data_IF_886484603711
#
_entry.id   IF_886484603711
#
_cell.length_a   1.000
_cell.length_b   1.000
_cell.length_c   1.000
_cell.angle_alpha   90.00
_cell.angle_beta   90.00
_cell.angle_gamma   90.00
#
_symmetry.space_group_name_H-M   'P 1'
#
loop_
_entity.id
_entity.type
_entity.pdbx_description
1 polymer ?
#
# COMPACT_ATOMS: atom_id res chain seq x y z
N UNK A 1 10.08 -17.13 -11.77
CA UNK A 1 9.34 -15.86 -11.85
C UNK A 1 8.26 -16.29 -12.84
N UNK A 2 7.15 -15.42 -13.08
CA UNK A 2 6.12 -16.06 -13.95
C UNK A 2 6.26 -15.27 -14.69
N UNK A 3 5.88 -15.16 -16.04
CA UNK A 3 5.80 -14.31 -17.53
C UNK A 3 4.31 -14.32 -17.70
N UNK A 4 3.46 -15.43 -18.32
CA UNK A 4 2.55 -15.34 -18.36
C UNK A 4 1.91 -16.67 -17.95
N UNK A 5 0.37 -16.72 -17.95
CA UNK A 5 -0.56 -17.42 -17.70
C UNK A 5 -1.50 -17.62 -18.73
N UNK A 6 -1.72 -19.20 -18.88
CA UNK A 6 -2.87 -19.34 -19.79
C UNK A 6 -4.02 -20.13 -18.87
N UNK A 7 -4.67 -20.69 -19.66
CA UNK A 7 -6.08 -21.56 -19.04
C UNK A 7 -5.79 -22.72 -18.47
N UNK A 8 -4.69 -23.22 -18.73
CA UNK A 8 -4.00 -24.85 -18.11
C UNK A 8 -2.90 -24.28 -17.23
N UNK A 9 -2.16 -23.01 -16.98
CA UNK A 9 -1.38 -23.18 -16.28
C UNK A 9 -0.31 -21.96 -16.47
N UNK A 10 0.91 -21.39 -15.76
CA UNK A 10 1.82 -20.69 -15.22
C UNK A 10 3.11 -20.79 -16.31
N UNK A 11 3.29 -19.89 -17.57
CA UNK A 11 5.06 -19.90 -17.87
C UNK A 11 6.17 -19.40 -16.65
N UNK A 12 7.16 -19.83 -16.65
CA UNK A 12 8.47 -19.34 -16.26
C UNK A 12 9.20 -18.69 -16.64
N UNK A 13 10.12 -17.74 -16.26
CA UNK A 13 11.22 -17.07 -17.51
C UNK A 13 12.57 -17.96 -17.53
N UNK A 14 12.08 -19.13 -16.89
CA UNK A 14 13.40 -20.31 -16.63
C UNK A 14 12.62 -21.14 -17.41
N UNK A 15 11.66 -20.97 -18.73
CA UNK A 15 11.40 -22.05 -19.78
C UNK A 15 10.34 -22.83 -18.90
N UNK A 16 10.29 -23.07 -17.90
CA UNK A 16 9.02 -24.75 -17.41
C UNK A 16 7.70 -23.85 -17.36
N UNK A 17 6.44 -24.88 -17.74
CA UNK A 17 5.09 -24.92 -17.25
C UNK A 17 5.07 -25.80 -16.31
N UNK A 18 4.20 -25.04 -15.08
CA UNK A 18 3.30 -25.19 -14.31
C UNK A 18 1.54 -25.48 -14.94
N UNK A 19 1.29 -26.65 -14.46
CA UNK A 19 -0.15 -26.95 -14.84
C UNK A 19 -1.01 -26.71 -13.93
N UNK A 20 -1.86 -25.95 -13.81
CA UNK A 20 -2.79 -25.93 -12.40
C UNK A 20 -3.90 -25.71 -13.00
N UNK A 21 -5.11 -26.25 -12.29
CA UNK A 21 -6.48 -26.23 -12.14
C UNK A 21 -6.74 -24.82 -11.18
N UNK A 22 -6.06 -24.19 -10.35
CA UNK A 22 -7.04 -22.65 -9.95
C UNK A 22 -5.03 -22.07 -9.73
N UNK A 23 -5.32 -20.93 -10.03
CA UNK A 23 -3.96 -20.18 -10.30
C UNK A 23 -4.63 -18.40 -9.05
N UNK A 24 -3.95 -18.44 -8.23
CA UNK A 24 -4.24 -17.06 -7.10
C UNK A 24 -3.04 -16.27 -7.65
N UNK A 25 -3.19 -15.09 -7.77
CA UNK A 25 -2.32 -13.74 -7.81
C UNK A 25 -2.44 -13.07 -6.68
N UNK A 26 -1.08 -13.23 -5.94
CA UNK A 26 -0.85 -12.21 -4.94
C UNK A 26 0.35 -11.67 -4.92
N UNK A 27 1.23 -11.44 -5.88
CA UNK A 27 2.64 -11.30 -6.19
C UNK A 27 2.40 -9.24 -6.39
N UNK A 28 1.21 -8.33 -6.94
CA UNK A 28 1.57 -7.43 -6.69
C UNK A 28 -0.02 -6.29 -6.45
N UNK A 29 0.05 -5.20 -6.16
CA UNK A 29 -1.11 -4.46 -6.08
C UNK A 29 -0.87 -3.36 -7.11
N UNK A 30 -1.70 -2.95 -7.59
CA UNK A 30 -1.89 -0.97 -8.33
C UNK A 30 -2.86 -0.11 -7.80
N UNK A 31 -2.84 0.91 -7.66
CA UNK A 31 -3.74 1.51 -7.29
C UNK A 31 -4.66 1.92 -9.01
N UNK A 32 -6.29 2.11 -8.68
CA UNK A 32 -7.13 2.04 -9.54
C UNK A 32 -6.53 3.30 -10.93
N UNK A 33 -6.42 2.77 -12.26
CA UNK A 33 -6.39 3.68 -13.43
C UNK A 33 -6.81 4.84 -13.43
N UNK A 34 -8.38 5.10 -12.88
CA UNK A 34 -9.04 6.69 -12.83
C UNK A 34 -8.04 7.14 -11.88
N UNK A 35 -6.90 6.92 -11.03
CA UNK A 35 -6.27 7.94 -10.06
C UNK A 35 -4.81 8.46 -10.99
N UNK A 36 -4.87 7.58 -12.16
CA UNK A 36 -3.95 8.43 -12.91
C UNK A 36 -3.91 9.78 -13.55
N UNK A 37 -2.77 10.53 -12.78
CA UNK A 37 -2.81 12.23 -13.61
C UNK A 37 -4.36 12.53 -12.88
N UNK A 38 -4.89 11.79 -12.01
CA UNK A 38 -6.24 12.72 -11.69
C UNK A 38 -5.97 14.35 -11.18
N UNK A 39 -6.92 15.12 -11.63
CA UNK A 39 -6.85 16.31 -11.79
C UNK A 39 -5.55 16.97 -12.07
N UNK A 40 -4.47 16.44 -12.68
CA UNK A 40 -3.44 16.84 -12.58
C UNK A 40 -2.32 16.95 -11.85
N UNK A 41 -2.85 15.99 -10.44
CA UNK A 41 -1.91 15.47 -9.53
C UNK A 41 -0.81 14.27 -9.92
N UNK A 42 0.44 14.29 -9.58
CA UNK A 42 1.34 13.45 -9.20
C UNK A 42 1.19 12.32 -9.05
N UNK A 43 1.34 11.17 -10.20
CA UNK A 43 0.93 9.73 -9.73
C UNK A 43 2.55 9.37 -10.38
N UNK A 44 2.57 8.17 -9.24
CA UNK A 44 3.83 7.07 -9.92
C UNK A 44 3.26 5.99 -10.56
N UNK A 45 3.94 4.83 -10.96
CA UNK A 45 3.98 4.05 -12.18
C UNK A 45 3.06 3.01 -12.17
N UNK A 46 2.11 2.62 -10.42
CA UNK A 46 1.45 2.47 -10.11
C UNK A 46 0.31 2.84 -9.94
N UNK A 47 0.12 3.97 -9.86
CA UNK A 47 -0.97 5.09 -10.17
C UNK A 47 -1.08 5.30 -8.29
N UNK A 48 -0.33 5.31 -7.57
CA UNK A 48 -0.29 6.15 -6.39
C UNK A 48 -0.21 7.80 -6.51
N UNK A 49 -0.65 8.08 -5.78
CA UNK A 49 -0.31 9.58 -5.75
C UNK A 49 0.77 9.99 -5.04
N UNK A 50 1.62 10.51 -5.45
CA UNK A 50 2.73 11.64 -4.54
C UNK A 50 2.23 12.09 -3.45
N UNK A 51 3.22 12.10 -2.29
CA UNK A 51 2.90 13.00 -1.27
C UNK A 51 4.03 12.84 -0.68
N UNK A 52 3.57 14.46 0.04
CA UNK A 52 4.63 15.12 1.38
C UNK A 52 4.54 13.88 2.19
N UNK A 53 6.16 14.36 3.19
CA UNK A 53 5.88 13.50 4.55
C UNK A 53 4.59 13.60 5.88
N UNK A 54 4.02 14.37 5.29
CA UNK A 54 2.31 15.28 5.86
C UNK A 54 1.73 15.20 5.48
N UNK A 55 1.22 14.13 4.09
CA UNK A 55 -0.07 13.30 3.57
C UNK A 55 -0.49 14.51 2.84
N UNK A 56 0.24 15.90 2.47
CA UNK A 56 -0.28 16.22 1.23
C UNK A 56 0.09 16.19 -0.17
N UNK A 57 -0.61 15.97 -1.46
CA UNK A 57 -0.07 16.10 -2.50
C UNK A 57 1.31 16.76 -2.90
N UNK A 58 1.54 16.88 -3.62
CA UNK A 58 3.01 17.42 -3.76
C UNK A 58 2.59 18.35 -5.22
N UNK A 59 1.71 18.49 -5.67
CA UNK A 59 0.90 19.65 -6.38
C UNK A 59 -0.17 20.58 -5.73
N UNK A 60 -0.64 19.82 -4.63
CA UNK A 60 -1.89 20.89 -4.02
C UNK A 60 -1.50 20.36 -2.85
N UNK A 61 -1.46 21.50 -1.96
CA UNK A 61 -1.02 20.94 -0.59
C UNK A 61 -2.50 20.97 0.40
N UNK A 62 -3.57 21.12 0.06
CA UNK A 62 -5.18 21.31 0.18
C UNK A 62 -5.61 19.73 0.20
N UNK A 63 -5.01 19.15 -0.80
CA UNK A 63 -5.25 17.63 -1.74
C UNK A 63 -4.55 16.60 -0.29
N UNK A 64 -5.11 15.93 0.31
CA UNK A 64 -4.35 14.50 1.20
C UNK A 64 -4.23 13.11 0.47
N UNK A 65 -3.86 12.59 0.38
CA UNK A 65 -4.04 11.35 -0.03
C UNK A 65 -3.14 10.05 1.13
N UNK A 66 -4.49 8.48 1.36
CA UNK A 66 -3.57 8.24 2.31
C UNK A 66 -3.78 6.56 1.81
N UNK A 67 -3.01 5.79 2.80
CA UNK A 67 -3.36 4.17 2.60
C UNK A 67 -2.78 4.01 1.26
N UNK A 68 -3.26 2.82 0.57
CA UNK A 68 -2.44 2.27 -0.88
C UNK A 68 -2.43 3.11 -1.74
N UNK A 69 -3.48 4.12 -2.22
CA UNK A 69 -3.34 4.81 -3.02
C UNK A 69 -2.10 5.80 -2.89
N UNK A 70 -1.65 6.24 -1.85
CA UNK A 70 -0.86 7.27 -1.77
C UNK A 70 1.08 6.41 -1.84
N UNK A 71 1.55 7.20 -2.12
CA UNK A 71 2.92 7.10 -2.42
C UNK A 71 3.89 7.96 -0.95
N UNK A 72 3.56 7.43 -0.41
CA UNK A 72 4.36 8.62 0.70
C UNK A 72 5.73 7.74 1.10
N UNK A 73 7.01 8.52 0.94
CA UNK A 73 8.30 8.70 1.48
C UNK A 73 8.11 8.57 2.99
N UNK A 74 8.77 8.07 3.66
CA UNK A 74 9.39 7.28 4.80
C UNK A 74 10.58 8.33 5.02
N UNK A 75 11.15 9.49 6.19
CA UNK A 75 12.24 9.48 6.65
C UNK A 75 13.69 8.56 6.32
N UNK A 76 13.61 7.56 6.79
CA UNK A 76 14.64 6.81 6.97
C UNK A 76 14.54 6.24 5.67
N UNK A 77 14.01 6.32 4.12
CA UNK A 77 14.09 6.45 3.30
C UNK A 77 12.96 4.66 3.01
N UNK A 78 12.72 4.68 1.58
CA UNK A 78 11.95 4.12 0.91
C UNK A 78 10.17 4.59 0.82
N UNK A 79 9.33 3.94 1.22
CA UNK A 79 8.32 4.24 0.71
C UNK A 79 7.16 2.95 2.29
N UNK A 80 6.37 3.99 2.79
CA UNK A 80 5.17 3.93 3.52
C UNK A 80 4.36 2.04 2.79
N UNK A 81 4.69 0.77 3.67
CA UNK A 81 3.69 -0.14 2.93
C UNK A 81 2.74 -0.19 2.72
N UNK A 82 2.00 -0.60 1.39
CA UNK A 82 0.39 -1.16 1.73
C UNK A 82 -0.01 -2.23 2.94
N UNK A 83 -0.74 -1.67 3.87
CA UNK A 83 -0.52 -1.77 5.51
C UNK A 83 -1.55 -1.25 5.99
N UNK A 84 -2.98 -2.21 6.03
CA UNK A 84 -4.58 -1.74 6.78
C UNK A 84 -3.55 -0.89 8.09
N UNK A 85 -2.87 -1.66 8.67
CA UNK A 85 -2.12 -0.74 10.16
C UNK A 85 -1.33 0.60 9.92
N UNK A 86 -0.76 0.62 8.82
CA UNK A 86 -0.13 1.95 7.86
C UNK A 86 -1.25 3.06 7.94
N UNK A 87 -2.08 2.29 6.87
CA UNK A 87 -3.18 3.50 6.63
C UNK A 87 -4.10 3.77 7.62
N UNK A 88 -4.29 3.07 8.58
CA UNK A 88 -4.76 3.86 10.10
C UNK A 88 -4.19 4.67 10.63
N UNK A 89 -2.43 4.86 11.06
CA UNK A 89 -1.75 5.38 11.44
C UNK A 89 -1.70 7.15 10.21
N UNK A 90 -1.63 6.79 8.93
CA UNK A 90 -1.77 8.14 7.73
C UNK A 90 -3.63 8.68 7.90
N UNK A 91 -4.36 7.66 8.30
CA UNK A 91 -5.66 8.69 8.73
C UNK A 91 -5.69 9.64 9.94
N UNK A 92 -5.11 9.05 10.84
CA UNK A 92 -4.65 9.77 12.14
C UNK A 92 -4.12 11.02 12.00
N UNK A 93 -3.25 10.75 11.42
CA UNK A 93 -1.67 11.92 10.71
C UNK A 93 -2.84 12.69 9.90
N UNK A 94 -3.40 12.28 9.11
CA UNK A 94 -3.73 13.54 8.16
C UNK A 94 -5.12 13.91 8.64
N UNK A 95 -5.93 13.68 9.21
CA UNK A 95 -6.83 14.12 10.69
C UNK A 95 -6.20 15.68 11.10
N UNK A 96 -5.25 15.11 11.81
CA UNK A 96 -4.49 16.11 12.92
C UNK A 96 -4.01 17.33 11.55
N UNK A 97 -3.64 17.04 10.60
CA UNK A 97 -2.96 17.80 9.38
C UNK A 97 -3.86 18.59 9.11
N UNK A 98 -5.11 18.18 8.62
CA UNK A 98 -5.84 19.27 8.27
C UNK A 98 -6.50 20.34 9.05
N UNK A 99 -6.71 19.87 10.64
CA UNK A 99 -7.09 20.56 11.45
C UNK A 99 -6.17 21.58 11.69
N UNK A 100 -4.54 21.33 11.81
CA UNK A 100 -3.48 22.13 11.91
C UNK A 100 -3.29 23.57 10.88
N UNK A 101 -3.56 22.70 9.81
CA UNK A 101 -4.07 23.80 8.24
C UNK A 101 -4.95 24.56 8.26
N UNK A 102 -6.32 23.90 8.84
CA UNK A 102 -7.08 25.12 9.14
C UNK A 102 -7.12 26.08 10.29
N UNK A 103 -6.30 25.42 11.05
CA UNK A 103 -5.74 27.24 12.47
C UNK A 103 -4.28 27.80 12.16
N UNK A 104 -3.80 26.96 10.98
CA UNK A 104 -2.37 27.79 10.65
C UNK A 104 -1.08 27.53 11.65
N UNK A 105 -1.23 25.84 11.99
CA UNK A 105 -0.57 25.70 12.96
C UNK A 105 0.50 24.87 12.01
N UNK A 106 1.85 24.49 12.67
CA UNK A 106 2.71 23.35 11.70
C UNK A 106 2.65 22.34 11.80
N UNK A 107 2.19 21.66 11.06
CA UNK A 107 1.83 20.24 10.19
C UNK A 107 3.55 19.16 11.14
N UNK A 108 3.14 17.70 11.03
CA UNK A 108 3.51 16.83 11.36
C UNK A 108 3.56 15.76 10.49
N UNK A 109 4.94 15.40 10.28
CA UNK A 109 5.63 14.30 9.69
C UNK A 109 5.20 13.03 10.07
N UNK A 110 4.48 11.98 9.04
CA UNK A 110 3.90 10.79 9.46
C UNK A 110 5.02 10.09 10.48
N UNK A 111 4.68 9.33 11.24
CA UNK A 111 5.56 7.54 12.16
C UNK A 111 4.85 6.66 11.95
N UNK A 112 5.34 5.93 11.11
CA UNK A 112 4.54 4.87 10.85
C UNK A 112 5.35 3.78 11.84
N UNK A 113 4.53 3.26 12.90
CA UNK A 113 5.58 2.17 13.71
C UNK A 113 4.21 0.72 13.11
N UNK A 114 4.96 -0.62 12.52
CA UNK A 114 4.49 -1.35 11.79
C UNK A 114 4.83 -2.61 13.05
N UNK A 115 4.18 -3.23 13.74
CA UNK A 115 4.37 -4.43 14.77
C UNK A 115 3.68 -5.65 14.21
N UNK A 116 4.65 -6.78 13.74
CA UNK A 116 3.84 -7.46 13.94
C UNK A 116 4.08 -8.45 15.04
N UNK A 117 2.79 -9.23 15.76
CA UNK A 117 2.74 -9.95 16.52
C UNK A 117 2.85 -11.79 16.21
N UNK A 118 3.72 -12.22 16.36
CA UNK A 118 3.16 -13.50 15.83
C UNK A 118 2.47 -14.36 17.02
N UNK A 119 1.77 -14.58 16.68
CA UNK A 119 0.28 -15.97 17.27
C UNK A 119 1.21 -17.15 16.82
N UNK A 120 1.58 -18.37 17.88
CA UNK A 120 1.81 -19.66 17.35
C UNK A 120 0.59 -20.15 17.39
N UNK A 121 -0.15 -20.74 16.07
CA UNK A 121 -1.17 -21.61 16.00
C UNK A 121 -1.31 -22.76 17.29
N UNK A 122 -1.23 -22.53 17.92
CA UNK A 122 -2.07 -23.66 19.01
C UNK A 122 -2.45 -24.77 18.20
N UNK A 123 -1.97 -26.07 17.48
CA UNK A 123 -2.11 -27.15 17.40
C UNK A 123 -3.45 -27.57 18.48
N UNK A 124 -4.51 -27.85 17.73
CA UNK A 124 -5.73 -29.01 18.22
C UNK A 124 -5.36 -30.30 18.39
N UNK A 125 -5.29 -30.75 19.63
CA UNK A 125 -5.06 -32.11 20.13
C UNK A 125 -6.14 -32.94 19.30
N UNK A 126 -5.42 -34.09 18.30
CA UNK A 126 -6.33 -34.96 17.51
C UNK A 126 -7.51 -35.50 18.22
N UNK A 127 -8.61 -34.99 18.04
CA UNK A 127 -10.02 -36.27 18.60
C UNK A 127 -10.09 -37.13 18.58
N UNK A 128 -9.83 -38.08 19.42
CA UNK A 128 -10.08 -39.18 19.39
C UNK A 128 -11.27 -40.06 18.50
N UNK A 129 -11.10 -40.78 18.08
CA UNK A 129 -11.88 -41.15 16.86
C UNK A 129 -12.69 -42.48 17.75
#
# INVERSE_FOLDING_TARGET
MVTSADEGGLHTKDGEYIEADLMVWAAGIKAPDFLKDIGGLETNRINQLVVEPTLQTTRDPDIYAIGDCASCPRPEGGFVPPRAQAAHQMATCAMNNILAQMNGKPLKIISIKITVRWYRCRTFPPSVA
#
